data_IF_985330185583
#
_entry.id   IF_985330185583
#
_cell.length_a   1.000
_cell.length_b   1.000
_cell.length_c   1.000
_cell.angle_alpha   90.00
_cell.angle_beta   90.00
_cell.angle_gamma   90.00
#
_symmetry.space_group_name_H-M   'P 1'
#
loop_
_entity.id
_entity.type
_entity.pdbx_description
1 polymer ?
#
# COMPACT_ATOMS: atom_id res chain seq x y z
N UNK A 1 -9.66 -23.89 15.76
CA UNK A 1 -9.58 -24.23 14.20
C UNK A 1 -9.11 -22.45 13.86
N UNK A 2 -8.47 -22.05 12.75
CA UNK A 2 -8.05 -21.10 12.19
C UNK A 2 -8.34 -20.88 11.02
N UNK A 3 -9.68 -20.15 10.88
CA UNK A 3 -10.61 -20.14 9.36
C UNK A 3 -10.03 -19.72 8.46
N UNK A 4 -8.61 -18.85 8.84
CA UNK A 4 -7.82 -18.29 7.65
C UNK A 4 -7.01 -18.95 7.50
N UNK A 5 -6.42 -20.36 7.83
CA UNK A 5 -5.21 -20.62 7.53
C UNK A 5 -5.02 -21.09 6.31
N UNK A 6 -5.57 -21.48 5.34
CA UNK A 6 -5.24 -21.83 4.10
C UNK A 6 -5.38 -20.19 3.04
N UNK A 7 -5.84 -19.45 3.88
CA UNK A 7 -5.68 -18.11 2.75
C UNK A 7 -4.01 -17.63 3.64
N UNK A 8 -3.48 -17.54 4.47
CA UNK A 8 -2.41 -17.46 4.98
C UNK A 8 -1.49 -18.48 4.64
N UNK A 9 -1.48 -19.55 4.12
CA UNK A 9 -0.42 -20.48 3.36
C UNK A 9 0.06 -19.73 1.82
N UNK A 10 -0.72 -18.62 1.18
CA UNK A 10 -0.23 -18.18 0.24
C UNK A 10 0.81 -17.54 0.21
N UNK A 11 1.03 -16.83 1.80
CA UNK A 11 2.27 -16.11 1.85
C UNK A 11 3.74 -17.03 2.00
N UNK A 12 3.02 -18.77 2.24
CA UNK A 12 4.44 -19.28 2.34
C UNK A 12 4.86 -20.46 1.01
N UNK A 13 5.77 -19.74 0.58
CA UNK A 13 6.50 -20.48 -0.49
C UNK A 13 7.60 -20.91 -0.31
N UNK A 14 7.16 -22.33 -1.22
CA UNK A 14 7.60 -24.11 -1.03
C UNK A 14 9.08 -23.55 -1.70
N UNK A 15 9.89 -24.20 -1.19
CA UNK A 15 11.82 -24.21 -1.54
C UNK A 15 11.95 -25.55 -1.82
N UNK A 16 12.45 -25.64 -2.85
CA UNK A 16 12.98 -27.39 -3.70
C UNK A 16 14.10 -27.64 -2.78
N UNK A 17 14.09 -28.62 -1.58
CA UNK A 17 15.10 -29.21 -0.55
C UNK A 17 16.28 -29.11 -1.32
N UNK A 18 16.53 -30.50 -2.26
CA UNK A 18 17.62 -30.50 -2.72
C UNK A 18 18.13 -29.45 -3.63
N UNK A 19 17.75 -28.20 -4.22
CA UNK A 19 18.05 -27.00 -4.54
C UNK A 19 18.66 -26.57 -3.40
N UNK A 20 18.06 -26.24 -2.34
CA UNK A 20 18.07 -25.26 -0.78
C UNK A 20 19.21 -26.24 -0.48
N UNK A 21 19.09 -27.13 -0.56
CA UNK A 21 20.83 -27.73 0.53
C UNK A 21 22.15 -27.78 -0.69
N UNK A 22 22.21 -27.46 -2.04
CA UNK A 22 23.01 -27.87 -3.00
C UNK A 22 23.44 -26.39 -3.56
N UNK A 23 22.99 -25.12 -2.98
CA UNK A 23 23.55 -23.89 -3.04
C UNK A 23 23.49 -23.44 -1.70
N UNK A 24 23.23 -24.09 -0.56
CA UNK A 24 23.96 -24.02 0.81
C UNK A 24 22.93 -22.40 1.21
N UNK A 25 21.61 -22.58 0.82
CA UNK A 25 20.38 -22.09 0.99
C UNK A 25 19.32 -22.20 2.21
N UNK A 26 19.48 -23.23 3.15
CA UNK A 26 18.82 -24.12 4.33
C UNK A 26 18.30 -22.81 5.56
N UNK A 27 19.86 -22.05 4.97
CA UNK A 27 19.78 -21.33 6.70
C UNK A 27 19.09 -19.67 5.74
N UNK A 28 18.04 -19.11 7.35
CA UNK A 28 17.34 -18.19 7.05
C UNK A 28 18.72 -16.98 6.56
N UNK A 29 18.56 -16.03 5.58
CA UNK A 29 18.80 -14.93 5.26
C UNK A 29 18.82 -13.54 6.46
N UNK A 30 20.55 -13.27 6.97
CA UNK A 30 20.22 -12.05 8.15
C UNK A 30 20.19 -10.86 7.00
N UNK A 31 19.46 -10.65 6.73
CA UNK A 31 19.26 -8.70 6.11
C UNK A 31 19.53 -7.59 7.01
N UNK A 32 19.64 -7.83 8.43
CA UNK A 32 20.27 -6.93 9.00
C UNK A 32 21.90 -7.04 9.23
N UNK A 33 22.45 -7.92 8.81
CA UNK A 33 24.06 -8.22 8.90
C UNK A 33 24.38 -8.21 7.49
N UNK A 34 23.53 -7.68 6.42
CA UNK A 34 23.57 -7.57 5.13
C UNK A 34 24.18 -8.77 4.33
N UNK A 35 23.84 -9.68 4.45
CA UNK A 35 24.07 -11.00 4.19
C UNK A 35 23.02 -10.87 2.83
N UNK A 36 23.95 -11.83 1.94
CA UNK A 36 23.20 -12.28 0.78
C UNK A 36 23.35 -13.78 0.66
N UNK A 37 22.41 -14.71 0.18
CA UNK A 37 22.45 -15.97 0.08
C UNK A 37 22.41 -16.21 -1.25
N UNK A 38 22.80 -17.55 -2.03
CA UNK A 38 22.43 -17.60 -3.75
C UNK A 38 20.76 -17.75 -3.66
N UNK A 39 20.12 -17.93 -2.85
CA UNK A 39 18.31 -18.20 -2.72
C UNK A 39 17.75 -16.52 -2.78
N UNK A 40 19.03 -15.77 -2.62
CA UNK A 40 18.38 -13.80 -2.70
C UNK A 40 18.44 -13.66 -3.94
N UNK A 41 19.47 -14.49 -4.72
CA UNK A 41 19.82 -14.01 -6.25
C UNK A 41 19.68 -15.07 -7.14
N UNK A 42 18.55 -15.98 -6.88
CA UNK A 42 18.50 -17.26 -7.86
C UNK A 42 17.11 -17.00 -7.71
N UNK A 43 16.34 -18.33 -8.58
CA UNK A 43 14.89 -19.09 -8.68
C UNK A 43 15.25 -20.23 -8.55
N UNK A 44 14.39 -21.46 -8.13
CA UNK A 44 14.13 -22.59 -8.38
C UNK A 44 12.57 -22.66 -8.72
N UNK A 45 11.70 -21.63 -8.88
CA UNK A 45 10.28 -21.42 -8.79
C UNK A 45 9.44 -22.52 -9.98
N UNK A 46 8.46 -22.99 -9.74
CA UNK A 46 7.52 -23.54 -10.99
C UNK A 46 6.67 -22.60 -11.82
N UNK A 47 6.96 -21.16 -11.85
CA UNK A 47 6.24 -20.28 -12.61
C UNK A 47 6.21 -19.87 -13.73
N UNK A 48 5.72 -19.04 -14.07
CA UNK A 48 5.26 -18.64 -15.93
C UNK A 48 6.90 -17.87 -16.23
N UNK A 49 7.84 -17.78 -15.32
CA UNK A 49 8.97 -16.80 -15.85
C UNK A 49 9.88 -17.09 -14.86
N UNK A 50 11.49 -17.34 -15.51
CA UNK A 50 12.34 -17.68 -14.93
C UNK A 50 13.55 -16.25 -14.56
N UNK A 51 13.99 -16.49 -14.09
CA UNK A 51 15.43 -14.89 -13.20
C UNK A 51 16.35 -15.36 -14.47
N UNK A 52 16.30 -14.27 -15.29
CA UNK A 52 18.14 -14.50 -15.68
C UNK A 52 18.72 -13.64 -15.15
N UNK A 53 18.75 -12.61 -14.43
CA UNK A 53 19.77 -11.94 -14.05
C UNK A 53 18.81 -10.45 -13.13
N UNK A 54 19.79 -10.48 -11.99
CA UNK A 54 19.21 -9.37 -10.74
C UNK A 54 20.28 -8.81 -10.23
N UNK A 55 20.07 -7.30 -10.72
CA UNK A 55 20.84 -6.25 -10.00
C UNK A 55 20.21 -5.79 -8.84
N UNK A 56 20.76 -5.84 -7.39
CA UNK A 56 19.27 -4.77 -6.62
C UNK A 56 19.35 -3.40 -7.10
N UNK A 57 18.01 -2.80 -6.93
CA UNK A 57 17.65 -1.60 -7.18
C UNK A 57 18.19 -0.63 -8.33
N UNK A 58 18.62 -1.65 -9.56
CA UNK A 58 19.01 -1.31 -10.90
C UNK A 58 17.84 -2.49 -11.68
N UNK A 59 18.01 -3.34 -11.58
CA UNK A 59 16.99 -4.25 -12.75
C UNK A 59 16.83 -5.90 -12.61
N UNK A 60 15.89 -5.85 -12.97
CA UNK A 60 15.45 -7.71 -12.73
C UNK A 60 14.99 -8.08 -14.01
N UNK A 61 15.69 -9.13 -14.94
CA UNK A 61 15.68 -9.09 -16.34
C UNK A 61 14.63 -11.21 -15.79
N UNK A 62 13.44 -10.92 -16.40
CA UNK A 62 12.74 -12.90 -16.34
C UNK A 62 12.65 -13.06 -17.81
N UNK A 63 12.64 -14.60 -18.29
CA UNK A 63 12.00 -14.83 -19.34
C UNK A 63 10.91 -15.81 -19.63
N UNK A 64 9.97 -15.99 -20.37
CA UNK A 64 8.85 -17.25 -20.09
C UNK A 64 9.70 -18.19 -19.99
N UNK A 65 8.93 -18.95 -18.76
CA UNK A 65 9.59 -20.74 -18.54
C UNK A 65 9.16 -21.39 -19.69
N UNK A 66 10.02 -22.19 -20.77
CA UNK A 66 9.08 -23.03 -21.42
C UNK A 66 8.87 -24.49 -20.79
N UNK A 67 9.23 -24.50 -19.80
CA UNK A 67 8.58 -25.73 -18.25
C UNK A 67 7.52 -25.31 -17.90
N UNK A 68 6.98 -24.38 -17.96
CA UNK A 68 5.63 -23.76 -17.24
C UNK A 68 4.45 -25.05 -17.82
N UNK A 69 4.03 -25.56 -16.36
CA UNK A 69 2.69 -26.02 -16.36
C UNK A 69 1.85 -25.76 -16.88
N UNK A 70 1.28 -24.63 -16.46
CA UNK A 70 0.29 -24.01 -16.64
C UNK A 70 -0.03 -23.21 -18.46
N UNK A 71 0.60 -23.32 -19.09
CA UNK A 71 0.98 -23.11 -20.48
C UNK A 71 -0.32 -23.00 -21.40
N UNK A 72 -0.94 -24.26 -20.93
CA UNK A 72 -2.05 -24.23 -22.06
C UNK A 72 -3.31 -24.19 -21.45
N UNK A 73 -2.76 -23.67 -20.29
CA UNK A 73 -4.83 -23.06 -19.43
C UNK A 73 -4.31 -21.73 -19.58
N UNK A 74 -3.15 -21.22 -19.08
CA UNK A 74 -2.77 -19.94 -19.11
C UNK A 74 -1.53 -19.37 -20.21
N UNK A 75 -1.55 -19.53 -21.05
CA UNK A 75 -0.67 -19.06 -22.70
C UNK A 75 0.09 -17.61 -22.17
N UNK A 76 1.28 -17.65 -22.68
CA UNK A 76 1.91 -16.50 -22.55
C UNK A 76 2.65 -15.25 -22.96
N UNK A 77 1.42 -14.38 -23.57
CA UNK A 77 1.77 -13.44 -24.70
C UNK A 77 3.34 -12.46 -24.57
N UNK A 78 3.64 -12.61 -23.65
CA UNK A 78 4.84 -12.28 -22.92
C UNK A 78 6.20 -13.21 -22.85
N UNK A 79 6.91 -12.40 -23.80
CA UNK A 79 8.73 -14.05 -23.81
C UNK A 79 9.82 -12.92 -22.81
N UNK A 80 9.95 -12.09 -22.45
CA UNK A 80 10.83 -11.49 -21.55
C UNK A 80 10.24 -10.44 -20.95
N UNK A 81 10.60 -10.05 -19.42
CA UNK A 81 10.15 -9.07 -18.38
C UNK A 81 11.66 -8.45 -18.26
N UNK A 82 11.44 -6.95 -18.06
CA UNK A 82 12.41 -5.67 -17.67
C UNK A 82 11.76 -5.37 -16.60
N UNK A 83 11.95 -5.60 -15.28
CA UNK A 83 11.86 -4.79 -14.38
C UNK A 83 12.80 -3.78 -13.81
N UNK A 84 12.74 -2.20 -13.91
CA UNK A 84 13.44 -1.19 -13.50
C UNK A 84 13.11 -0.55 -12.13
N UNK A 85 13.38 -0.34 -11.22
CA UNK A 85 13.06 0.73 -10.32
C UNK A 85 13.26 1.86 -10.58
N UNK A 86 11.99 2.68 -10.35
CA UNK A 86 11.93 4.06 -10.57
C UNK A 86 11.67 5.11 -9.36
N UNK A 87 12.35 5.03 -8.67
CA UNK A 87 11.28 5.59 -7.47
C UNK A 87 10.50 6.97 -7.58
N UNK A 88 11.23 8.06 -8.64
CA UNK A 88 10.16 9.38 -9.04
C UNK A 88 9.19 9.12 -9.85
N UNK A 89 8.29 9.36 -9.12
CA UNK A 89 6.66 8.96 -10.09
C UNK A 89 6.66 9.65 -11.22
N UNK A 90 6.90 10.86 -11.13
CA UNK A 90 7.18 11.87 -12.47
C UNK A 90 8.02 11.14 -13.84
N UNK A 91 9.09 11.07 -13.16
CA UNK A 91 9.76 9.76 -14.04
C UNK A 91 9.24 8.74 -14.54
N UNK A 92 8.79 8.21 -14.09
CA UNK A 92 8.35 7.15 -14.19
C UNK A 92 7.32 7.23 -15.16
N UNK A 93 5.97 8.20 -14.91
CA UNK A 93 5.19 8.58 -16.06
C UNK A 93 6.27 8.88 -17.16
N UNK A 94 6.95 9.99 -17.25
CA UNK A 94 7.86 9.96 -18.65
C UNK A 94 8.14 8.89 -18.95
N UNK A 95 8.66 7.67 -18.84
CA UNK A 95 9.31 6.89 -18.99
C UNK A 95 8.29 6.28 -19.94
N UNK A 96 6.76 5.62 -19.08
CA UNK A 96 5.88 5.33 -20.31
C UNK A 96 5.57 6.28 -21.05
N UNK A 97 5.34 7.13 -20.83
CA UNK A 97 4.96 8.43 -22.24
C UNK A 97 6.06 8.57 -23.19
N UNK A 98 7.38 8.45 -23.03
CA UNK A 98 8.36 8.31 -23.92
C UNK A 98 8.07 6.99 -24.79
N UNK A 99 7.94 6.07 -23.93
CA UNK A 99 8.09 4.51 -24.60
C UNK A 99 9.34 3.87 -24.28
N UNK A 100 9.83 4.33 -23.08
CA UNK A 100 11.18 4.01 -22.72
C UNK A 100 10.86 2.52 -21.81
N UNK A 101 9.57 2.36 -21.20
CA UNK A 101 9.05 1.49 -20.48
C UNK A 101 7.85 1.13 -21.09
N UNK A 102 7.37 -0.33 -21.40
CA UNK A 102 5.95 -0.55 -21.62
C UNK A 102 4.61 -0.50 -20.91
N UNK A 103 4.95 -0.60 -19.52
CA UNK A 103 3.83 -1.11 -18.10
C UNK A 103 4.70 0.04 -16.97
N UNK A 104 3.98 0.82 -16.24
CA UNK A 104 4.09 0.98 -14.90
C UNK A 104 3.21 1.19 -13.86
N UNK A 105 3.56 0.76 -12.54
CA UNK A 105 2.39 0.40 -11.50
C UNK A 105 3.59 1.82 -10.29
N UNK A 106 2.45 2.60 -9.50
CA UNK A 106 1.23 3.23 -9.75
C UNK A 106 1.28 4.18 -10.43
N UNK A 107 0.17 4.62 -11.27
CA UNK A 107 -0.03 6.16 -11.91
C UNK A 107 -0.40 6.98 -11.19
N UNK A 108 -0.04 7.68 -10.52
CA UNK A 108 0.10 9.30 -9.69
C UNK A 108 -1.82 9.79 -10.04
N UNK A 109 -2.63 10.27 -9.41
CA UNK A 109 -3.63 10.06 -9.96
C UNK A 109 -4.17 11.82 -10.56
N UNK A 110 -3.18 12.42 -10.00
CA UNK A 110 -2.83 14.03 -11.25
C UNK A 110 -2.78 13.72 -12.82
N UNK A 111 -1.91 12.57 -13.04
CA UNK A 111 -1.40 12.22 -14.54
C UNK A 111 -2.27 10.84 -15.00
N UNK A 112 -3.06 10.81 -14.36
CA UNK A 112 -4.35 9.63 -15.01
C UNK A 112 -4.92 10.11 -16.16
N UNK A 113 -5.28 11.34 -16.59
CA UNK A 113 -5.83 11.98 -17.47
C UNK A 113 -4.90 12.37 -18.72
N UNK A 114 -3.82 12.50 -18.61
CA UNK A 114 -2.29 12.86 -19.11
C UNK A 114 -2.11 11.30 -19.90
N UNK A 115 -2.25 10.45 -19.06
CA UNK A 115 -1.93 8.90 -19.43
C UNK A 115 -3.11 8.79 -20.51
N UNK A 116 -4.20 8.86 -20.01
CA UNK A 116 -5.30 7.96 -20.78
C UNK A 116 -5.60 8.37 -22.13
N UNK A 117 -4.76 9.63 -22.64
CA UNK A 117 -5.24 10.62 -23.43
C UNK A 117 -4.39 10.11 -24.65
N UNK A 118 -2.82 9.65 -24.11
CA UNK A 118 -2.09 9.35 -24.77
C UNK A 118 -2.32 7.89 -25.86
N UNK A 119 -2.06 7.87 -26.96
CA UNK A 119 -2.16 6.68 -28.21
C UNK A 119 -1.82 5.56 -27.97
N UNK A 120 -2.21 4.82 -28.08
CA UNK A 120 -1.18 2.98 -27.41
C UNK A 120 -1.76 2.60 -25.63
N UNK A 121 -1.72 3.93 -25.27
CA UNK A 121 -1.77 3.79 -23.33
C UNK A 121 -3.28 3.20 -23.23
N UNK A 122 -3.53 2.50 -21.76
CA UNK A 122 -4.60 2.27 -21.63
C UNK A 122 -3.85 2.39 -19.50
N UNK A 123 -5.47 3.22 -19.22
CA UNK A 123 -4.95 2.99 -17.77
C UNK A 123 -5.90 1.87 -17.00
N UNK A 124 -5.36 0.79 -15.95
CA UNK A 124 -6.19 -0.28 -15.30
C UNK A 124 -6.57 0.36 -14.01
N UNK A 125 -7.51 0.46 -13.65
CA UNK A 125 -8.00 0.89 -11.88
C UNK A 125 -8.47 -0.63 -11.20
N UNK A 126 -8.39 -0.81 -10.14
CA UNK A 126 -8.80 -1.67 -9.14
C UNK A 126 -8.88 -1.49 -8.04
N UNK A 127 -10.27 -1.87 -7.21
CA UNK A 127 -10.12 -1.62 -5.66
C UNK A 127 -8.91 -2.54 -5.34
N UNK A 128 -8.56 -2.32 -3.97
CA UNK A 128 -7.43 -2.28 -3.07
C UNK A 128 -7.60 -2.84 -1.98
N UNK A 129 -7.29 -3.28 -0.81
CA UNK A 129 -7.39 -3.85 0.04
C UNK A 129 -6.31 -2.60 0.91
N UNK A 130 -7.06 -1.25 0.85
CA UNK A 130 -5.77 -0.25 1.30
C UNK A 130 -7.01 0.55 2.40
N UNK A 131 -6.67 1.09 3.44
CA UNK A 131 -7.88 2.02 3.65
C UNK A 131 -6.38 3.29 4.20
N UNK A 132 -6.61 4.18 4.01
CA UNK A 132 -5.15 5.65 4.90
C UNK A 132 -6.50 6.25 5.84
N UNK A 133 -5.83 6.36 6.88
CA UNK A 133 -6.67 7.05 8.13
C UNK A 133 -5.52 8.08 8.98
N UNK A 134 -5.63 7.99 10.11
CA UNK A 134 -5.25 8.72 10.99
C UNK A 134 -5.33 7.94 12.17
N UNK A 135 -3.89 7.32 12.43
CA UNK A 135 -4.01 6.65 13.70
C UNK A 135 -3.33 7.42 15.30
N UNK A 136 -4.37 7.42 15.41
CA UNK A 136 -4.51 8.08 17.10
C UNK A 136 -3.49 7.67 17.97
N UNK A 137 -2.63 7.78 19.03
CA UNK A 137 -2.20 6.89 19.87
C UNK A 137 -2.92 7.38 21.29
N UNK A 138 -3.98 6.76 21.81
CA UNK A 138 -5.10 6.58 22.81
C UNK A 138 -4.46 6.29 24.13
N UNK A 139 -3.18 5.37 24.02
CA UNK A 139 -3.11 4.42 24.74
C UNK A 139 -1.72 4.71 26.38
N UNK A 140 -1.34 5.78 25.66
CA UNK A 140 -0.17 7.06 26.89
C UNK A 140 -0.81 7.96 27.30
N UNK A 141 -0.71 8.45 28.16
CA UNK A 141 -1.29 9.09 29.31
C UNK A 141 -0.38 10.53 28.77
N UNK A 142 0.40 10.44 28.09
CA UNK A 142 1.01 11.83 27.63
C UNK A 142 1.37 11.37 26.21
N UNK A 143 1.21 12.33 25.14
CA UNK A 143 2.11 12.40 23.60
C UNK A 143 3.52 13.55 23.85
N UNK A 144 4.38 12.41 23.75
CA UNK A 144 5.76 13.08 23.57
C UNK A 144 5.95 14.48 22.87
N UNK A 145 5.31 14.84 22.05
CA UNK A 145 5.56 15.64 20.75
C UNK A 145 4.30 16.74 20.92
N UNK A 146 3.50 16.51 22.02
CA UNK A 146 2.53 17.86 22.29
C UNK A 146 2.67 18.95 22.86
N UNK A 147 1.95 20.25 23.07
CA UNK A 147 1.89 21.20 23.91
C UNK A 147 0.74 21.22 24.74
N UNK A 148 0.50 19.82 25.47
CA UNK A 148 -0.54 19.53 26.40
C UNK A 148 -0.05 18.80 27.46
N UNK A 149 1.49 19.44 28.58
CA UNK A 149 1.90 18.49 29.33
C UNK A 149 1.15 17.97 30.13
N UNK A 150 1.35 16.44 30.27
CA UNK A 150 0.79 15.47 31.18
C UNK A 150 -0.46 14.95 30.97
N UNK A 151 -1.45 15.41 29.79
CA UNK A 151 -2.41 14.46 29.06
C UNK A 151 -2.23 14.39 28.00
N UNK A 152 -3.10 13.21 27.45
CA UNK A 152 -3.61 12.88 26.47
C UNK A 152 -4.64 13.20 25.49
N UNK A 153 -4.82 14.31 24.93
CA UNK A 153 -6.27 14.53 23.91
C UNK A 153 -6.65 13.28 23.27
N UNK A 154 -6.10 12.40 22.92
CA UNK A 154 -6.67 11.29 21.96
C UNK A 154 -7.39 10.23 22.93
N UNK A 155 -6.95 10.57 24.36
CA UNK A 155 -7.85 9.33 25.34
C UNK A 155 -9.36 10.18 25.50
N UNK A 156 -9.49 11.24 25.29
CA UNK A 156 -10.97 11.87 25.37
C UNK A 156 -11.64 11.07 24.11
N UNK A 157 -12.48 10.66 24.00
CA UNK A 157 -13.25 10.39 22.74
C UNK A 157 -13.70 11.17 22.28
N UNK A 158 -14.20 11.90 23.19
CA UNK A 158 -14.75 13.98 22.02
C UNK A 158 -14.02 14.42 21.25
N UNK A 159 -12.63 14.63 21.44
CA UNK A 159 -11.64 14.54 20.49
C UNK A 159 -11.38 13.72 19.54
N UNK A 160 -11.74 12.36 19.37
CA UNK A 160 -11.53 11.74 18.29
C UNK A 160 -12.40 11.77 17.36
N UNK A 161 -14.10 12.16 18.43
CA UNK A 161 -15.08 12.20 17.30
C UNK A 161 -15.22 13.87 16.67
N UNK A 162 -14.84 14.48 17.14
CA UNK A 162 -14.33 16.04 16.78
C UNK A 162 -13.41 15.52 15.37
N UNK A 163 -11.97 15.11 15.79
CA UNK A 163 -11.30 15.15 14.71
C UNK A 163 -12.59 14.22 13.38
N UNK A 164 -12.76 13.02 13.55
CA UNK A 164 -13.94 12.00 12.66
C UNK A 164 -14.44 13.10 11.96
N UNK A 165 -15.62 13.99 12.68
CA UNK A 165 -16.34 14.60 11.91
C UNK A 165 -16.09 16.11 10.59
N UNK A 166 -14.71 16.56 11.72
CA UNK A 166 -14.05 17.74 10.75
C UNK A 166 -13.47 17.11 9.27
N UNK A 167 -13.20 16.20 8.82
CA UNK A 167 -12.57 15.57 7.86
C UNK A 167 -13.61 15.45 6.92
N UNK A 168 -13.88 16.22 5.86
CA UNK A 168 -14.52 16.41 4.52
C UNK A 168 -13.88 15.02 3.32
N UNK A 169 -14.36 13.97 3.67
CA UNK A 169 -13.94 13.06 3.04
C UNK A 169 -14.83 13.09 1.28
N UNK A 170 -16.06 13.78 1.37
CA UNK A 170 -16.30 13.79 -0.27
C UNK A 170 -15.33 14.56 -0.77
N UNK A 171 -14.68 15.67 -0.32
CA UNK A 171 -14.10 16.38 -0.95
C UNK A 171 -12.68 16.24 -1.04
N UNK A 172 -12.16 15.00 -0.39
CA UNK A 172 -10.84 14.79 -0.48
C UNK A 172 -11.20 13.59 -1.44
N UNK A 173 -12.21 12.87 -1.64
CA UNK A 173 -12.00 12.14 -2.95
C UNK A 173 -12.50 12.48 -4.26
N UNK A 174 -12.90 13.59 -4.25
CA UNK A 174 -13.29 14.51 -5.59
C UNK A 174 -12.20 15.20 -6.13
N UNK A 175 -11.48 15.93 -4.87
CA UNK A 175 -10.16 16.91 -5.22
C UNK A 175 -9.05 16.65 -5.39
N UNK A 176 -8.54 15.75 -4.17
CA UNK A 176 -7.43 15.38 -4.24
C UNK A 176 -7.13 13.84 -5.21
N UNK A 177 -8.32 12.69 -4.73
CA UNK A 177 -7.91 11.44 -5.30
C UNK A 177 -8.90 11.80 -6.86
N UNK A 178 -9.19 12.78 -7.30
CA UNK A 178 -9.78 11.95 -8.34
C UNK A 178 -11.14 11.41 -9.10
N UNK A 179 -11.58 11.12 -7.66
CA UNK A 179 -12.72 10.14 -7.77
C UNK A 179 -11.84 8.41 -7.94
N UNK A 180 -10.81 8.63 -7.24
CA UNK A 180 -9.89 7.36 -7.53
C UNK A 180 -10.22 7.09 -5.95
N UNK A 181 -10.62 6.92 -4.93
CA UNK A 181 -11.43 6.58 -3.58
C UNK A 181 -12.49 6.83 -2.97
N UNK A 182 -12.84 5.52 -2.43
CA UNK A 182 -14.02 5.48 -1.73
C UNK A 182 -13.80 5.92 -0.18
N UNK A 183 -14.75 7.14 0.30
CA UNK A 183 -14.43 7.13 1.89
C UNK A 183 -14.98 6.25 3.00
N UNK A 184 -15.06 6.24 3.41
CA UNK A 184 -15.18 4.96 4.58
C UNK A 184 -14.76 5.35 6.20
N UNK A 185 -15.41 4.63 7.00
CA UNK A 185 -15.49 5.01 8.48
C UNK A 185 -14.94 4.00 9.19
N UNK A 186 -14.47 3.02 8.83
CA UNK A 186 -13.30 1.42 9.36
C UNK A 186 -12.55 0.90 8.22
N UNK A 187 -11.45 0.57 9.25
CA UNK A 187 -10.48 0.64 8.43
C UNK A 187 -9.91 -0.64 7.55
N UNK A 188 -11.45 -1.44 7.35
CA UNK A 188 -10.95 -2.41 6.52
C UNK A 188 -12.64 -2.26 5.00
N UNK A 189 -12.10 -2.62 3.98
CA UNK A 189 -13.00 -2.44 3.06
C UNK A 189 -14.01 -3.58 2.71
N UNK A 190 -14.87 -2.73 2.26
CA UNK A 190 -16.30 -3.83 1.81
C UNK A 190 -16.28 -5.09 1.54
N UNK A 191 -14.52 -5.67 1.04
CA UNK A 191 -14.78 -7.45 0.40
C UNK A 191 -13.85 -8.02 1.40
N UNK A 192 -14.16 -7.27 2.82
CA UNK A 192 -13.16 -7.86 3.38
C UNK A 192 -14.59 -8.60 4.55
N UNK A 193 -14.31 -10.02 5.37
CA UNK A 193 -14.77 -10.27 6.26
C UNK A 193 -15.35 -9.50 7.34
N UNK A 194 -16.48 -9.36 8.31
CA UNK A 194 -16.45 -8.12 8.96
C UNK A 194 -17.25 -7.22 8.39
N UNK A 195 -16.91 -7.02 7.77
CA UNK A 195 -17.06 -5.31 7.10
C UNK A 195 -18.93 -5.93 6.89
N UNK A 196 -19.39 -4.53 7.41
CA UNK A 196 -21.10 -4.26 7.19
C UNK A 196 -21.66 -2.44 6.83
N UNK A 197 -22.15 -2.06 6.43
CA UNK A 197 -22.72 -1.07 6.16
C UNK A 197 -23.18 -0.45 7.10
N UNK A 198 -23.71 -0.87 8.51
CA UNK A 198 -23.86 0.16 9.53
C UNK A 198 -22.68 0.60 10.45
N UNK A 199 -21.71 -0.73 9.91
CA UNK A 199 -20.03 -0.43 10.96
C UNK A 199 -19.51 1.15 10.10
N UNK A 200 -19.48 0.83 8.89
CA UNK A 200 -18.99 2.06 8.06
C UNK A 200 -20.02 3.06 7.78
N UNK A 201 -21.48 3.21 8.37
CA UNK A 201 -21.52 4.47 8.33
C UNK A 201 -20.84 5.90 8.80
N UNK A 202 -20.96 6.60 7.67
CA UNK A 202 -19.46 7.80 7.47
C UNK A 202 -20.85 8.92 8.46
N UNK A 203 -20.22 9.54 9.42
CA UNK A 203 -20.60 10.31 9.89
C UNK A 203 -20.55 11.57 9.32
N UNK A 204 -21.72 12.43 9.14
CA UNK A 204 -22.20 13.90 8.43
C UNK A 204 -20.44 14.72 9.04
N UNK A 205 -20.04 15.24 7.97
CA UNK A 205 -19.03 16.12 8.04
C UNK A 205 -19.64 17.65 8.45
N UNK A 206 -18.95 18.26 9.99
CA UNK A 206 -19.61 19.31 10.77
C UNK A 206 -18.70 20.10 11.25
N UNK A 207 -17.93 20.99 10.72
CA UNK A 207 -16.74 21.33 11.83
C UNK A 207 -17.54 22.63 13.01
N UNK A 208 -18.76 22.30 13.06
CA UNK A 208 -19.35 22.99 13.98
C UNK A 208 -19.34 22.58 15.04
N UNK A 209 -19.96 21.32 15.17
CA UNK A 209 -20.36 20.11 16.08
C UNK A 209 -18.83 19.81 16.21
N UNK A 210 -17.63 19.81 15.74
CA UNK A 210 -16.23 19.15 15.98
C UNK A 210 -15.83 20.31 16.74
N UNK A 211 -15.86 21.70 16.91
CA UNK A 211 -15.48 23.04 17.74
C UNK A 211 -16.11 23.25 19.00
N UNK A 212 -17.66 22.47 18.76
CA UNK A 212 -18.04 22.07 19.96
C UNK A 212 -17.45 21.22 21.34
N UNK A 213 -17.79 19.58 20.35
CA UNK A 213 -16.50 18.77 20.46
C UNK A 213 -15.79 19.14 21.65
N UNK A 214 -15.09 19.79 20.54
CA UNK A 214 -13.23 19.81 21.33
C UNK A 214 -13.59 21.20 22.78
N UNK A 215 -14.45 22.03 22.48
CA UNK A 215 -14.33 23.16 23.68
C UNK A 215 -15.20 22.13 24.55
N UNK A 216 -15.84 21.13 24.66
CA UNK A 216 -16.72 20.55 25.58
C UNK A 216 -15.20 19.61 26.69
N UNK A 217 -14.67 19.04 25.91
CA UNK A 217 -13.09 17.96 25.71
C UNK A 217 -11.98 19.47 26.44
N UNK A 218 -12.53 19.92 26.87
CA UNK A 218 -11.62 21.44 27.24
C UNK A 218 -10.14 21.73 26.37
N UNK A 219 -10.49 21.51 25.37
CA UNK A 219 -9.00 22.47 24.12
C UNK A 219 -9.86 22.66 22.82
N UNK A 220 -10.90 24.28 23.54
CA UNK A 220 -11.71 24.90 22.30
C UNK A 220 -10.57 25.85 21.82
N UNK A 221 -9.51 26.18 22.35
CA UNK A 221 -8.17 26.82 21.85
C UNK A 221 -7.01 25.57 21.02
N UNK A 222 -8.06 24.28 20.88
CA UNK A 222 -6.97 23.07 19.97
C UNK A 222 -5.77 23.35 20.97
N UNK A 223 -4.73 22.30 20.33
CA UNK A 223 -3.30 22.10 20.94
C UNK A 223 -2.65 21.55 20.10
N UNK A 224 -1.20 21.53 20.19
CA UNK A 224 -0.35 20.94 19.13
C UNK A 224 0.09 19.42 18.56
N UNK A 225 0.44 18.53 17.85
CA UNK A 225 0.65 17.16 17.77
C UNK A 225 1.53 17.08 16.60
N UNK A 226 2.61 16.26 16.74
CA UNK A 226 3.23 15.91 15.48
C UNK A 226 2.72 14.73 14.91
N UNK A 227 2.16 14.80 13.45
CA UNK A 227 2.05 14.03 12.92
C UNK A 227 2.78 13.27 11.94
N UNK A 228 3.29 11.73 11.98
CA UNK A 228 4.23 11.34 11.16
C UNK A 228 3.38 11.18 9.78
N UNK A 229 3.79 11.56 8.44
CA UNK A 229 3.81 11.04 7.39
C UNK A 229 4.09 10.21 6.52
N UNK A 230 4.45 9.17 5.89
CA UNK A 230 5.39 8.46 4.95
C UNK A 230 4.78 9.40 3.29
N UNK A 231 6.16 9.64 3.56
CA UNK A 231 6.36 10.74 1.82
C UNK A 231 6.67 9.81 0.77
N UNK A 232 7.40 8.35 0.72
CA UNK A 232 7.28 7.68 -0.31
C UNK A 232 6.72 6.31 -0.61
N UNK A 233 5.60 6.16 0.23
CA UNK A 233 4.78 4.78 0.49
C UNK A 233 3.73 4.87 -0.23
N UNK A 234 3.09 6.21 -0.49
CA UNK A 234 1.76 6.46 -0.64
C UNK A 234 2.07 7.37 -2.44
N UNK A 235 1.20 7.40 -3.04
CA UNK A 235 1.44 8.15 -4.15
C UNK A 235 0.56 9.60 -4.57
N UNK A 236 -0.27 9.63 -3.34
CA UNK A 236 -1.54 10.83 -2.80
C UNK A 236 -0.43 11.23 -2.07
#
# INVERSE_FOLDING_TARGET
>A
PNPLLINNLTNLFMMDAGWTEANGASAPQDVAAGETTFASQNTNGTGAFTLVSRVPDQKTVLKANPNYWGKGQFPLDVSEIIYTPIQSAATRVAALLSGEVDFIQDVPVQDLGRVAAQSGLKVVTAAQNRVIFFGMNSAKDDLETDNVSGKNPFADVRVRRAMNIAINRDAIKKVVMRDQSSPTNVIMPPFVNGWTSELDAIPAYDVAAAKALMAEAGYGDGFSITLNCPNDRYIN
#
